data_IF_297365737332
#
_entry.id   IF_297365737332
#
_cell.length_a   1.000
_cell.length_b   1.000
_cell.length_c   1.000
_cell.angle_alpha   90.00
_cell.angle_beta   90.00
_cell.angle_gamma   90.00
#
_symmetry.space_group_name_H-M   'P 1'
#
loop_
_entity.id
_entity.type
_entity.pdbx_description
1 polymer ?
#
# COMPACT_ATOMS: atom_id res chain seq x y z
N UNK A 1 -5.50 18.87 -6.32
CA UNK A 1 -5.45 17.41 -6.38
C UNK A 1 -7.25 16.97 -6.63
N UNK A 2 -7.92 16.30 -7.21
CA UNK A 2 -9.03 15.42 -6.75
C UNK A 2 -8.59 14.80 -5.70
N UNK A 3 -9.49 14.42 -4.25
CA UNK A 3 -9.32 13.24 -3.91
C UNK A 3 -9.17 11.80 -4.19
N UNK A 4 -8.24 10.97 -4.62
CA UNK A 4 -8.42 9.57 -5.24
C UNK A 4 -9.76 9.03 -5.11
N UNK A 5 -10.79 9.60 -3.80
CA UNK A 5 -12.18 8.96 -3.80
C UNK A 5 -12.87 9.09 -4.60
N UNK A 6 -13.13 9.83 -5.57
CA UNK A 6 -14.23 9.79 -6.99
C UNK A 6 -14.10 8.61 -7.04
N UNK A 7 -12.85 7.73 -7.26
CA UNK A 7 -12.29 6.59 -8.08
C UNK A 7 -12.72 5.57 -7.08
N UNK A 8 -13.05 5.85 -5.88
CA UNK A 8 -13.02 4.60 -4.77
C UNK A 8 -14.43 3.90 -4.48
N UNK A 9 -15.27 5.17 -4.81
CA UNK A 9 -16.61 5.16 -4.09
C UNK A 9 -17.49 3.45 -4.34
N UNK A 10 -16.95 3.22 -5.06
CA UNK A 10 -17.39 1.67 -5.64
C UNK A 10 -16.81 0.69 -4.21
N UNK A 11 -15.57 0.72 -3.70
CA UNK A 11 -15.48 -0.03 -2.80
C UNK A 11 -15.21 0.57 -1.53
N UNK A 12 -14.72 2.23 -1.46
CA UNK A 12 -15.04 2.35 -0.15
C UNK A 12 -15.88 3.51 0.21
N UNK A 13 -17.17 3.67 0.61
CA UNK A 13 -18.01 4.18 0.78
C UNK A 13 -17.62 5.73 1.55
N UNK A 14 -18.37 6.78 1.24
CA UNK A 14 -17.67 8.11 1.82
C UNK A 14 -18.11 8.03 3.73
N UNK A 15 -19.00 7.64 3.79
CA UNK A 15 -19.71 7.43 5.01
C UNK A 15 -18.64 6.57 5.97
N UNK A 16 -18.00 5.25 5.28
CA UNK A 16 -17.22 4.44 6.00
C UNK A 16 -15.90 5.29 6.13
N UNK A 17 -15.83 5.57 4.99
CA UNK A 17 -14.40 6.38 5.06
C UNK A 17 -13.73 7.71 6.23
N UNK A 18 -15.03 8.69 6.31
CA UNK A 18 -15.78 9.43 7.72
C UNK A 18 -16.08 8.62 8.64
N UNK A 19 -16.54 7.76 9.05
CA UNK A 19 -16.81 7.09 10.07
C UNK A 19 -15.06 6.35 10.64
N UNK A 20 -14.55 5.63 9.66
CA UNK A 20 -12.78 5.54 10.45
C UNK A 20 -12.11 6.80 10.22
N UNK A 21 -12.38 8.00 9.90
CA UNK A 21 -11.50 9.42 10.18
C UNK A 21 -11.72 9.66 11.93
N UNK A 22 -12.99 9.17 12.27
CA UNK A 22 -14.17 9.69 12.97
C UNK A 22 -12.98 9.15 14.55
N UNK A 23 -12.47 10.25 15.61
CA UNK A 23 -11.63 9.30 16.98
C UNK A 23 -12.18 8.63 17.73
N UNK A 24 -13.64 9.30 17.66
CA UNK A 24 -14.53 8.92 18.92
C UNK A 24 -15.52 7.59 18.55
N UNK A 25 -15.17 7.25 17.11
CA UNK A 25 -16.03 6.09 16.38
C UNK A 25 -15.46 4.38 16.98
N UNK A 26 -15.97 3.89 17.85
CA UNK A 26 -15.56 2.39 18.05
C UNK A 26 -14.93 2.02 16.66
N UNK A 27 -13.59 1.49 16.72
CA UNK A 27 -12.58 1.18 15.71
C UNK A 27 -12.83 -0.30 15.64
N UNK A 28 -13.23 -1.43 16.65
CA UNK A 28 -13.86 -2.83 16.29
C UNK A 28 -14.50 -2.70 15.02
N UNK A 29 -15.81 -1.76 15.29
CA UNK A 29 -17.35 -1.56 14.76
C UNK A 29 -16.78 -0.92 13.63
N UNK A 30 -16.20 -0.45 13.02
CA UNK A 30 -14.98 0.24 11.50
C UNK A 30 -14.96 -0.85 11.16
N UNK A 31 -14.04 -1.65 11.95
CA UNK A 31 -13.13 -2.84 11.22
C UNK A 31 -13.96 -3.70 10.50
N UNK A 32 -15.47 -4.21 11.32
CA UNK A 32 -16.66 -5.01 11.02
C UNK A 32 -17.01 -4.91 9.66
N UNK A 33 -17.48 -3.30 9.91
CA UNK A 33 -17.67 -2.77 8.88
C UNK A 33 -17.33 -2.68 7.45
N UNK A 34 -16.03 -2.40 7.16
CA UNK A 34 -14.60 -2.65 6.45
C UNK A 34 -14.51 -4.07 5.36
N UNK A 35 -14.68 -5.13 6.76
CA UNK A 35 -14.79 -6.50 6.37
C UNK A 35 -15.99 -6.67 5.66
N UNK A 36 -17.15 -6.00 5.53
CA UNK A 36 -18.37 -6.31 5.04
C UNK A 36 -18.65 -5.65 3.95
N UNK A 37 -17.44 -4.31 3.40
CA UNK A 37 -17.77 -3.39 2.43
C UNK A 37 -17.29 -4.53 1.70
N UNK A 38 -17.37 -3.39 -0.44
CA UNK A 38 -16.81 -4.27 -1.32
C UNK A 38 -15.22 -4.13 -1.33
N UNK A 39 -14.80 -2.95 -0.74
CA UNK A 39 -12.86 -3.18 -0.18
C UNK A 39 -12.50 -4.56 0.48
N UNK A 40 -13.81 -5.23 0.80
CA UNK A 40 -13.23 -6.59 1.52
C UNK A 40 -13.63 -7.61 0.65
N UNK A 41 -15.02 -7.33 -0.72
CA UNK A 41 -15.11 -8.25 -1.77
C UNK A 41 -13.42 -8.40 -2.81
N UNK A 42 -12.64 -9.73 -2.26
CA UNK A 42 -11.34 -9.84 -3.09
C UNK A 42 -11.94 -10.82 -3.60
N UNK A 43 -12.97 -11.39 -3.70
CA UNK A 43 -13.15 -12.80 -4.32
C UNK A 43 -13.14 -12.49 -6.24
N UNK A 44 -13.55 -11.13 -6.43
CA UNK A 44 -13.35 -10.69 -7.83
C UNK A 44 -12.23 -10.23 -8.31
N UNK A 45 -11.09 -10.06 -7.93
CA UNK A 45 -9.94 -9.73 -8.10
C UNK A 45 -9.84 -8.58 -8.99
N UNK A 46 -10.06 -7.23 -8.09
CA UNK A 46 -9.85 -6.04 -8.51
C UNK A 46 -8.78 -5.58 -7.77
N UNK A 47 -7.15 -5.64 -7.78
CA UNK A 47 -6.70 -5.19 -6.70
C UNK A 47 -6.04 -3.94 -6.85
N UNK A 48 -5.98 -3.24 -8.02
CA UNK A 48 -6.10 -1.87 -8.11
C UNK A 48 -6.85 -1.00 -7.58
N UNK A 49 -8.22 -1.59 -7.49
CA UNK A 49 -9.71 -0.52 -6.95
C UNK A 49 -9.03 -0.99 -5.38
N UNK A 50 -8.79 -2.12 -4.75
CA UNK A 50 -8.37 -2.46 -3.74
C UNK A 50 -7.25 -1.32 -2.94
N UNK A 51 -6.21 -1.96 -3.68
CA UNK A 51 -4.99 -0.60 -3.52
C UNK A 51 -5.27 0.81 -3.47
N UNK A 52 -6.00 1.36 -4.91
CA UNK A 52 -6.58 2.46 -4.67
C UNK A 52 -7.23 2.82 -2.92
N UNK A 53 -8.69 2.21 -2.38
CA UNK A 53 -9.09 2.21 -1.58
C UNK A 53 -8.63 1.81 0.44
N UNK A 54 -7.49 1.27 -0.17
CA UNK A 54 -6.62 1.38 1.26
C UNK A 54 -5.50 2.98 1.12
N UNK A 55 -5.34 3.21 -0.20
CA UNK A 55 -4.09 4.66 -0.16
C UNK A 55 -5.67 5.83 0.17
N UNK A 56 -6.94 5.19 0.48
CA UNK A 56 -8.05 6.39 0.44
C UNK A 56 -8.19 6.51 2.16
N UNK A 57 -8.31 5.07 2.60
CA UNK A 57 -8.56 4.65 4.04
C UNK A 57 -7.23 4.96 4.80
N UNK A 58 -6.07 5.16 4.60
CA UNK A 58 -5.13 5.17 4.94
C UNK A 58 -4.63 6.94 5.14
N UNK A 59 -4.95 7.55 4.02
CA UNK A 59 -5.07 8.70 4.15
C UNK A 59 -6.40 9.36 5.06
N UNK A 60 -7.26 8.70 5.21
CA UNK A 60 -8.47 8.91 6.10
C UNK A 60 -8.03 8.76 6.91
N UNK A 61 -7.56 7.64 7.70
CA UNK A 61 -7.37 7.05 9.35
C UNK A 61 -5.94 6.04 9.21
N UNK A 62 -4.41 6.24 9.61
CA UNK A 62 -3.77 5.59 9.37
C UNK A 62 -3.79 4.28 10.33
N UNK A 63 -4.03 4.80 11.06
CA UNK A 63 -3.95 3.25 12.14
C UNK A 63 -4.88 2.43 11.51
N UNK A 64 -6.08 2.36 11.29
CA UNK A 64 -7.39 1.53 10.58
C UNK A 64 -6.84 0.79 8.95
N UNK A 65 -6.58 2.19 8.07
CA UNK A 65 -5.79 1.20 7.00
C UNK A 65 -4.65 0.45 6.83
N UNK A 66 -3.81 0.80 7.96
CA UNK A 66 -2.99 -0.40 8.06
C UNK A 66 -3.16 -1.51 8.65
N UNK A 67 -3.89 -1.76 9.48
CA UNK A 67 -4.33 -2.57 10.26
C UNK A 67 -5.57 -3.92 9.24
N UNK A 68 -6.52 -2.75 8.85
CA UNK A 68 -7.07 -3.56 7.50
C UNK A 68 -6.57 -3.83 6.71
N UNK A 69 -5.55 -3.51 5.99
CA UNK A 69 -4.48 -3.90 4.50
C UNK A 69 -4.46 -5.18 5.34
N UNK A 70 -3.34 -5.39 6.23
CA UNK A 70 -3.23 -6.50 7.41
C UNK A 70 -4.18 -7.62 7.33
N UNK A 71 -5.25 -7.07 7.92
CA UNK A 71 -6.26 -8.28 8.16
C UNK A 71 -6.69 -8.65 6.47
N UNK A 72 -6.98 -8.00 5.32
CA UNK A 72 -7.11 -8.61 4.51
C UNK A 72 -6.01 -9.46 3.46
N UNK A 73 -4.63 -9.52 3.94
CA UNK A 73 -3.54 -9.99 3.50
C UNK A 73 -3.35 -11.30 4.48
N UNK A 74 -3.85 -11.26 5.29
CA UNK A 74 -4.42 -12.50 6.40
C UNK A 74 -5.22 -13.15 6.01
N UNK A 75 -6.23 -12.87 5.04
CA UNK A 75 -7.50 -13.78 5.03
C UNK A 75 -7.26 -13.91 3.69
N UNK A 76 -6.45 -13.78 2.93
CA UNK A 76 -5.44 -14.61 1.89
C UNK A 76 -4.76 -15.59 1.70
N UNK A 77 -4.15 -16.04 2.79
CA UNK A 77 -3.15 -17.40 3.13
C UNK A 77 -3.50 -18.87 2.63
N UNK A 78 -4.77 -18.36 1.54
CA UNK A 78 -5.51 -19.99 1.52
C UNK A 78 -5.11 -20.04 0.22
N UNK A 79 -4.92 -19.40 -1.48
CA UNK A 79 -4.91 -19.60 -2.48
C UNK A 79 -4.69 -18.51 -3.11
N UNK A 80 -3.52 -17.24 -2.96
CA UNK A 80 -2.51 -16.61 -3.40
C UNK A 80 -0.60 -17.30 -3.44
N UNK A 81 -0.40 -17.54 -4.13
CA UNK A 81 0.89 -18.31 -4.14
C UNK A 81 2.19 -17.93 -3.38
N UNK A 82 2.28 -16.61 -3.24
CA UNK A 82 3.01 -16.01 -1.82
C UNK A 82 2.06 -15.09 -1.29
N UNK A 83 1.23 -14.90 -0.03
CA UNK A 83 0.85 -14.29 0.51
C UNK A 83 1.70 -12.58 1.11
N UNK A 84 3.01 -12.88 0.92
CA UNK A 84 3.81 -11.38 0.66
C UNK A 84 3.33 -10.59 -0.46
N UNK A 85 3.74 -10.73 -1.53
CA UNK A 85 3.91 -9.37 -2.72
C UNK A 85 2.34 -8.92 -2.48
N UNK A 86 1.08 -9.80 -2.62
CA UNK A 86 -0.29 -8.95 -2.06
C UNK A 86 0.19 -8.29 -0.91
N UNK A 87 0.31 -8.60 0.18
CA UNK A 87 -0.16 -8.03 1.37
C UNK A 87 1.08 -6.67 1.55
N UNK A 88 2.74 -7.07 0.67
CA UNK A 88 3.55 -5.73 0.28
C UNK A 88 2.74 -4.61 -0.15
N UNK A 89 1.86 -4.95 -1.29
CA UNK A 89 1.83 -3.65 -2.19
C UNK A 89 0.12 -3.79 -1.43
N UNK A 90 -0.82 -4.49 -0.92
CA UNK A 90 -1.77 -3.61 0.12
C UNK A 90 -0.95 -2.62 1.12
N UNK A 91 -0.17 -2.95 2.10
CA UNK A 91 0.65 -2.62 2.77
C UNK A 91 0.77 -0.84 2.49
N UNK A 92 1.51 -1.10 1.63
CA UNK A 92 2.59 0.27 0.87
C UNK A 92 1.04 0.77 0.00
N UNK A 93 0.43 0.55 -0.03
CA UNK A 93 -1.16 1.45 -0.71
C UNK A 93 -1.31 1.88 0.57
N UNK A 94 -2.19 1.26 1.92
CA UNK A 94 -2.24 2.38 2.72
C UNK A 94 -1.14 3.36 3.07
N UNK A 95 0.13 3.41 3.26
CA UNK A 95 1.06 4.21 3.38
C UNK A 95 1.64 4.75 2.79
N UNK A 96 0.81 4.55 1.30
CA UNK A 96 0.34 6.27 0.05
C UNK A 96 -0.61 7.12 0.56
N UNK A 97 -1.52 6.62 1.13
CA UNK A 97 -2.46 7.84 1.72
C UNK A 97 -1.93 8.19 3.18
N UNK A 98 -1.48 8.21 3.80
CA UNK A 98 -0.26 8.65 4.94
C UNK A 98 0.39 9.65 4.63
N UNK A 99 1.68 8.73 4.11
CA UNK A 99 2.42 10.06 3.12
C UNK A 99 1.95 10.99 2.23
N UNK A 100 0.59 10.77 1.59
CA UNK A 100 -0.09 11.66 0.51
C UNK A 100 -0.14 13.05 1.68
N UNK A 101 -1.48 12.81 3.28
CA UNK A 101 -1.61 13.76 4.09
C UNK A 101 -0.68 13.89 4.70
N UNK A 102 0.42 13.40 4.78
CA UNK A 102 1.83 14.42 5.29
C UNK A 102 2.06 15.60 4.28
N UNK A 103 2.33 14.80 2.92
CA UNK A 103 2.94 16.15 2.04
C UNK A 103 1.79 17.19 1.57
N UNK A 104 0.27 16.99 1.91
CA UNK A 104 -0.22 18.20 1.96
C UNK A 104 -0.78 18.80 3.17
N UNK A 105 -0.22 18.35 4.54
CA UNK A 105 -0.12 19.17 5.26
C UNK A 105 0.83 20.26 5.39
N UNK A 106 2.14 19.60 4.33
CA UNK A 106 3.21 20.57 4.06
C UNK A 106 3.27 21.25 3.17
N UNK A 107 2.10 20.97 2.34
CA UNK A 107 1.77 21.89 1.16
C UNK A 107 2.20 23.65 1.28
N UNK A 108 1.45 24.00 2.27
CA UNK A 108 1.75 25.59 2.55
C UNK A 108 2.94 25.88 2.42
N UNK A 109 4.16 25.60 2.98
CA UNK A 109 5.29 25.68 2.89
C UNK A 109 5.83 26.31 1.40
N UNK A 110 5.46 25.26 0.84
CA UNK A 110 5.62 25.26 -1.04
C UNK A 110 7.48 25.43 -0.97
N UNK A 111 8.42 24.37 -0.48
CA UNK A 111 9.66 24.25 -0.33
C UNK A 111 9.81 23.16 -1.75
N UNK A 112 10.86 22.80 -1.91
CA UNK A 112 11.65 22.41 -2.98
C UNK A 112 11.21 20.89 -2.21
N UNK A 113 12.01 20.64 -1.56
CA UNK A 113 11.28 19.29 -0.44
C UNK A 113 9.90 18.72 -0.45
N UNK A 114 9.11 19.51 -0.24
CA UNK A 114 7.66 18.96 -0.54
C UNK A 114 7.21 18.66 -1.61
N UNK A 115 7.87 19.62 -2.89
CA UNK A 115 7.84 19.25 -4.62
C UNK A 115 8.13 17.97 -4.58
N UNK A 116 9.06 17.40 -4.24
CA UNK A 116 10.40 16.14 -4.04
C UNK A 116 9.38 15.30 -2.97
N UNK A 117 9.14 15.15 -1.91
CA UNK A 117 8.07 14.39 -1.64
C UNK A 117 6.84 14.13 -2.16
N UNK A 118 6.06 15.09 -2.89
CA UNK A 118 5.11 14.68 -3.39
C UNK A 118 5.48 13.94 -4.98
N UNK A 119 6.34 14.17 -5.85
CA UNK A 119 6.93 13.11 -6.60
C UNK A 119 7.08 12.37 -6.35
N UNK A 120 7.55 11.51 -4.81
CA UNK A 120 8.07 10.59 -4.20
C UNK A 120 6.80 9.30 -4.11
N UNK A 121 5.89 10.50 -3.48
CA UNK A 121 4.34 9.88 -3.38
C UNK A 121 3.76 9.61 -4.70
N UNK A 122 3.89 10.06 -5.45
CA UNK A 122 2.93 10.02 -6.47
C UNK A 122 3.54 8.57 -7.50
N UNK A 123 5.03 8.57 -7.80
CA UNK A 123 5.83 7.77 -8.41
C UNK A 123 5.77 6.07 -7.79
N UNK A 124 5.11 6.51 -6.56
CA UNK A 124 5.52 4.94 -5.39
C UNK A 124 3.14 4.44 -5.45
N UNK A 125 2.57 5.34 -5.75
CA UNK A 125 1.50 4.74 -5.97
C UNK A 125 1.45 4.65 -7.61
N UNK A 126 1.96 5.65 -8.55
CA UNK A 126 1.58 4.70 -9.55
C UNK A 126 2.57 3.64 -10.03
N UNK A 127 3.94 3.35 -9.67
CA UNK A 127 4.01 1.85 -9.31
C UNK A 127 3.60 0.34 -8.99
N UNK A 128 2.79 1.39 -7.66
CA UNK A 128 2.03 0.09 -6.69
C UNK A 128 0.49 -0.41 -7.93
N UNK A 129 -0.23 0.76 -8.14
CA UNK A 129 -0.93 0.69 -9.39
C UNK A 129 -0.83 -0.54 -10.32
N UNK A 130 0.57 -0.27 -10.99
CA UNK A 130 0.97 -0.89 -12.20
C UNK A 130 1.12 -2.68 -11.91
N UNK A 131 1.64 -3.14 -10.48
CA UNK A 131 1.82 -4.02 -10.08
C UNK A 131 0.36 -4.57 -9.92
N UNK A 132 -0.14 -3.85 -9.16
CA UNK A 132 -1.94 -4.52 -9.03
C UNK A 132 -2.58 -4.42 -10.30
N UNK A 133 -2.74 -3.42 -11.01
CA UNK A 133 -3.32 -3.61 -12.03
C UNK A 133 -2.63 -4.89 -13.00
N UNK A 134 -1.44 -5.35 -13.46
CA UNK A 134 -0.81 -6.55 -13.70
C UNK A 134 -1.33 -7.67 -12.82
N UNK A 135 -1.63 -7.86 -11.73
CA UNK A 135 -2.15 -9.00 -10.85
C UNK A 135 -3.48 -8.95 -10.99
N UNK A 136 -4.27 -8.30 -10.90
CA UNK A 136 -5.61 -8.52 -12.09
C UNK A 136 -5.41 -9.02 -13.27
N UNK A 137 -4.69 -8.71 -14.30
CA UNK A 137 -4.38 -8.56 -15.28
C UNK A 137 -4.14 -10.24 -15.62
N UNK A 138 -3.40 -10.75 -14.84
CA UNK A 138 -3.06 -12.44 -14.71
C UNK A 138 -3.73 -13.27 -13.95
N UNK A 139 -4.45 -12.46 -13.29
CA UNK A 139 -6.00 -13.11 -12.22
C UNK A 139 -7.14 -13.42 -13.86
N UNK A 140 -7.35 -12.47 -14.29
CA UNK A 140 -8.32 -12.59 -16.00
C UNK A 140 -7.83 -13.59 -16.83
N UNK A 141 -6.73 -13.32 -17.01
CA UNK A 141 -5.94 -14.48 -18.07
C UNK A 141 -5.99 -15.97 -17.48
N UNK A 142 -5.97 -16.27 -16.57
CA UNK A 142 -5.65 -17.36 -15.81
C UNK A 142 -4.04 -17.94 -15.66
N UNK A 143 -3.24 -16.70 -16.12
CA UNK A 143 -1.89 -16.59 -16.13
C UNK A 143 -1.17 -16.46 -15.12
N UNK A 144 -0.26 -17.34 -14.76
CA UNK A 144 0.24 -16.62 -13.53
C UNK A 144 1.76 -15.89 -13.41
N UNK A 145 1.90 -15.08 -13.08
CA UNK A 145 3.32 -14.60 -13.35
C UNK A 145 4.65 -15.42 -13.03
N UNK A 146 5.80 -15.53 -13.98
CA UNK A 146 6.68 -16.53 -13.49
C UNK A 146 7.79 -15.83 -12.95
N UNK A 147 8.49 -16.31 -12.16
CA UNK A 147 9.76 -16.04 -11.36
C UNK A 147 10.36 -14.50 -11.56
N UNK A 148 10.19 -14.25 -13.03
CA UNK A 148 11.60 -13.33 -13.69
C UNK A 148 10.09 -11.80 -12.76
N UNK A 149 9.05 -11.77 -13.03
CA UNK A 149 7.78 -11.21 -13.54
C UNK A 149 7.99 -11.08 -11.88
N UNK A 150 7.77 -12.27 -10.99
CA UNK A 150 7.41 -12.11 -9.56
C UNK A 150 8.38 -11.18 -8.70
N UNK A 151 9.47 -11.33 -9.21
CA UNK A 151 11.06 -10.69 -8.50
C UNK A 151 10.51 -9.08 -9.36
N UNK A 152 10.10 -8.85 -10.67
CA UNK A 152 10.80 -7.27 -10.92
C UNK A 152 9.44 -6.90 -10.02
N UNK A 153 8.07 -7.25 -9.99
CA UNK A 153 7.13 -6.89 -9.01
C UNK A 153 7.14 -6.04 -7.42
N UNK A 154 7.98 -7.79 -6.62
CA UNK A 154 8.63 -6.93 -5.43
C UNK A 154 10.02 -5.66 -5.83
N UNK A 155 10.63 -5.74 -6.53
CA UNK A 155 11.29 -4.95 -6.77
C UNK A 155 10.78 -3.12 -6.90
N UNK A 156 9.82 -3.67 -7.52
CA UNK A 156 8.67 -2.55 -7.63
C UNK A 156 8.50 -1.66 -6.50
N UNK A 157 7.80 -2.89 -5.57
CA UNK A 157 6.89 -2.57 -4.60
C UNK A 157 7.89 -2.25 -3.47
N UNK A 158 8.80 -2.54 -3.42
CA UNK A 158 10.08 -2.16 -2.38
C UNK A 158 10.57 -0.73 -2.76
N UNK A 159 10.33 -0.32 -3.69
CA UNK A 159 11.19 0.86 -4.50
C UNK A 159 10.09 2.03 -3.83
N UNK A 160 8.62 1.56 -4.02
CA UNK A 160 7.68 2.21 -3.69
C UNK A 160 7.96 3.03 -2.24
N UNK A 161 8.32 1.42 -1.26
CA UNK A 161 7.91 1.59 -0.14
C UNK A 161 9.28 3.32 0.18
N UNK A 162 10.44 2.57 -0.32
CA UNK A 162 11.62 3.27 0.31
C UNK A 162 11.70 4.58 -0.18
N UNK A 163 10.94 4.87 -1.74
CA UNK A 163 10.49 6.38 -2.19
C UNK A 163 9.16 7.30 -1.23
N UNK A 164 8.74 6.28 -0.40
CA UNK A 164 7.44 7.10 0.88
C UNK A 164 8.37 6.92 2.16
N UNK A 165 9.49 6.45 1.95
CA UNK A 165 10.28 6.72 3.61
C UNK A 165 11.40 8.23 3.37
N UNK A 166 11.97 7.70 1.87
CA UNK A 166 12.46 9.20 1.61
C UNK A 166 11.71 10.28 1.24
N UNK A 167 10.35 10.06 1.44
CA UNK A 167 8.94 11.41 1.02
C UNK A 167 8.80 11.77 2.69
N UNK A 168 8.74 11.03 3.95
CA UNK A 168 9.01 11.35 5.02
C UNK A 168 10.11 11.77 5.35
N UNK A 169 11.02 11.27 4.73
CA UNK A 169 12.41 12.70 5.55
C UNK A 169 12.72 13.59 5.05
N UNK A 170 12.16 13.82 3.37
CA UNK A 170 12.43 15.40 3.37
C UNK A 170 11.50 15.99 3.88
N UNK A 171 10.44 15.70 4.70
CA UNK A 171 9.57 16.19 4.90
C UNK A 171 10.18 16.81 7.04
N UNK A 172 11.13 15.76 7.28
CA UNK A 172 11.37 16.01 8.62
C UNK A 172 11.45 17.79 9.25
N UNK A 173 11.62 18.80 8.29
CA UNK A 173 11.32 20.26 8.79
C UNK A 173 9.96 21.00 8.65
N UNK A 174 9.33 20.13 8.60
CA UNK A 174 7.69 20.52 8.49
C UNK A 174 7.13 20.15 9.38
N UNK A 175 6.09 20.99 9.65
CA UNK A 175 5.23 20.78 11.07
C UNK A 175 4.47 19.82 10.45
N UNK A 176 4.73 17.96 10.29
CA UNK A 176 4.00 17.04 10.42
C UNK A 176 3.71 16.21 11.80
N UNK A 177 2.74 15.58 12.14
CA UNK A 177 2.57 14.86 12.85
C UNK A 177 3.41 13.55 13.30
N UNK A 178 4.34 13.73 14.30
CA UNK A 178 5.55 12.59 14.50
C UNK A 178 4.55 11.55 13.76
N UNK A 179 3.43 11.00 14.73
CA UNK A 179 2.55 9.86 14.01
C UNK A 179 2.55 9.24 12.89
N UNK A 180 2.50 10.20 11.64
CA UNK A 180 1.61 9.85 10.48
C UNK A 180 3.66 9.24 9.55
N UNK A 181 4.58 10.36 9.97
CA UNK A 181 6.10 9.71 9.94
C UNK A 181 6.40 8.42 10.25
N UNK A 182 6.33 7.83 11.61
CA UNK A 182 6.04 6.99 12.30
C UNK A 182 5.65 5.44 11.60
N UNK A 183 4.01 6.16 11.14
CA UNK A 183 3.25 4.87 10.80
C UNK A 183 3.55 4.68 9.04
N UNK A 184 4.18 5.54 8.30
CA UNK A 184 4.94 5.22 7.17
C UNK A 184 6.54 4.66 6.84
N UNK A 185 7.04 5.06 8.15
CA UNK A 185 8.33 4.38 8.52
C UNK A 185 8.27 2.61 9.22
N UNK A 186 7.08 2.75 9.66
CA UNK A 186 7.17 1.33 10.76
C UNK A 186 6.41 0.32 9.22
N UNK A 187 5.68 0.58 8.48
CA UNK A 187 4.62 -0.12 6.99
C UNK A 187 5.89 -0.34 6.07
N UNK A 188 6.81 0.79 5.21
CA UNK A 188 7.64 0.77 4.73
C UNK A 188 8.86 0.32 5.12
N UNK A 189 9.41 0.29 5.82
CA UNK A 189 10.95 -0.10 6.75
C UNK A 189 10.92 -1.14 7.38
N UNK A 190 10.42 -1.84 8.17
CA UNK A 190 10.64 -2.77 9.41
C UNK A 190 10.32 -3.90 8.35
N UNK A 191 8.70 -3.57 7.64
CA UNK A 191 8.07 -4.51 7.36
C UNK A 191 8.65 -5.46 5.81
N UNK A 192 8.74 -4.48 5.30
CA UNK A 192 9.38 -4.32 3.45
C UNK A 192 10.90 -4.14 3.06
N UNK A 193 11.25 -2.91 3.87
CA UNK A 193 12.53 -3.04 3.25
C UNK A 193 13.90 -4.00 4.40
N UNK A 194 13.53 -3.70 5.45
CA UNK A 194 14.67 -4.27 6.44
C UNK A 194 14.64 -6.00 6.72
N UNK A 195 13.50 -6.72 5.92
CA UNK A 195 13.07 -7.76 6.78
C UNK A 195 14.45 -8.96 6.22
N UNK A 196 14.94 -9.85 6.73
CA UNK A 196 15.60 -11.14 6.77
C UNK A 196 15.46 -11.95 5.71
N UNK A 197 14.41 -11.90 5.55
CA UNK A 197 13.65 -13.02 4.52
C UNK A 197 13.38 -12.46 3.24
N UNK A 198 13.70 -11.17 3.19
CA UNK A 198 13.24 -9.90 1.59
C UNK A 198 15.01 -9.86 1.07
N UNK A 199 15.51 -10.16 1.77
CA UNK A 199 17.21 -9.85 1.68
C UNK A 199 17.88 -11.08 1.53
N UNK A 200 17.57 -11.86 1.56
CA UNK A 200 17.78 -13.83 1.12
C UNK A 200 16.92 -13.97 0.11
N UNK A 201 16.41 -13.31 -0.64
CA UNK A 201 15.70 -14.35 -1.72
C UNK A 201 16.10 -12.75 -3.26
N UNK A 202 16.66 -11.91 -2.67
CA UNK A 202 16.95 -10.95 -3.34
C UNK A 202 18.52 -11.23 -3.88
N UNK A 203 19.33 -12.05 -2.96
CA UNK A 203 20.55 -12.79 -2.75
C UNK A 203 20.24 -13.97 -3.71
N UNK A 204 19.22 -14.74 -3.38
CA UNK A 204 19.32 -15.99 -4.40
C UNK A 204 18.73 -15.51 -5.83
N UNK A 205 18.29 -14.57 -5.83
CA UNK A 205 17.93 -14.26 -7.63
C UNK A 205 19.08 -13.57 -8.08
N UNK A 206 20.24 -12.97 -7.20
CA UNK A 206 21.25 -11.93 -8.13
C UNK A 206 22.39 -13.37 -8.47
N UNK A 207 21.98 -14.45 -8.21
CA UNK A 207 22.79 -15.97 -8.38
C UNK A 207 21.87 -16.43 -9.46
N UNK A 208 20.61 -16.06 -10.23
CA UNK A 208 20.21 -16.66 -11.14
C UNK A 208 18.90 -17.53 -10.18
N UNK A 209 18.53 -17.76 -9.37
CA UNK A 209 18.05 -18.77 -8.57
C UNK A 209 16.46 -17.79 -8.50
N UNK A 210 15.73 -17.76 -9.22
CA UNK A 210 14.11 -17.24 -8.95
C UNK A 210 13.07 -17.90 -8.51
N UNK A 211 13.51 -19.04 -8.07
CA UNK A 211 12.60 -20.02 -7.35
C UNK A 211 11.95 -19.71 -5.87
N UNK A 212 12.37 -18.63 -4.87
CA UNK A 212 12.24 -18.08 -4.54
C UNK A 212 11.37 -16.67 -4.39
N UNK A 213 10.85 -16.73 -5.61
CA UNK A 213 9.65 -15.77 -6.62
C UNK A 213 8.69 -16.87 -7.39
N UNK A 214 9.11 -18.17 -7.66
CA UNK A 214 7.92 -18.78 -7.91
C UNK A 214 6.58 -18.21 -7.60
N UNK A 215 5.55 -17.95 -8.52
CA UNK A 215 3.87 -18.49 -7.68
C UNK A 215 3.11 -16.70 -7.28
N UNK A 216 3.27 -16.08 -8.45
CA UNK A 216 2.39 -15.16 -8.43
C UNK A 216 0.95 -15.29 -9.33
N UNK A 217 -0.16 -15.05 -8.61
CA UNK A 217 -1.31 -15.60 -9.05
C UNK A 217 -2.52 -14.39 -8.09
#
# INVERSE_FOLDING_TARGET
MLPNWLYTQSVLPVELAAQAADPAADRAEVLARLSASPLADVGHREWEQIGRGLAALGAASPGIGGEFAEHLAQRYRGDAPRPYLVRAALLVSAAVGVASTAVRRAAASQTREVGEAATAVLTAQAALLRVLGMLDLFAATGREADATVSAGFHTVVRGAAQSLVRATELLAGEDIPADLVEHVHRTASDELIGGPEWSARVAETLVGNWSSFEGCV
#
